data_IF_996246470435
#
_entry.id   IF_996246470435
#
_cell.length_a   1.000
_cell.length_b   1.000
_cell.length_c   1.000
_cell.angle_alpha   90.00
_cell.angle_beta   90.00
_cell.angle_gamma   90.00
#
_symmetry.space_group_name_H-M   'P 1'
#
loop_
_entity.id
_entity.type
_entity.pdbx_description
1 polymer ?
#
# COMPACT_ATOMS: atom_id res chain seq x y z
N UNK A 1 21.50 4.89 -25.59
CA UNK A 1 20.23 4.75 -24.66
C UNK A 1 20.59 3.99 -23.38
N UNK A 2 20.44 5.22 -22.28
CA UNK A 2 20.88 4.85 -20.80
C UNK A 2 19.71 3.66 -20.61
N UNK A 3 20.07 2.42 -20.13
CA UNK A 3 18.98 1.12 -20.00
C UNK A 3 18.32 1.73 -18.61
N UNK A 4 16.98 1.34 -18.87
CA UNK A 4 15.63 1.85 -17.45
C UNK A 4 16.54 1.34 -16.47
N UNK A 5 16.83 1.62 -15.53
CA UNK A 5 17.28 1.50 -14.21
C UNK A 5 16.21 0.31 -13.20
N UNK A 6 16.60 -0.06 -12.22
CA UNK A 6 15.85 -1.53 -12.14
C UNK A 6 14.95 -0.99 -10.99
N UNK A 7 15.20 0.46 -10.03
CA UNK A 7 14.60 0.52 -9.34
C UNK A 7 13.25 1.54 -9.91
N UNK A 8 13.56 1.79 -11.23
CA UNK A 8 11.88 2.39 -11.95
C UNK A 8 10.93 1.26 -11.85
N UNK A 9 11.47 -0.27 -11.96
CA UNK A 9 10.32 -1.04 -11.52
C UNK A 9 9.76 -1.12 -10.15
N UNK A 10 10.37 -1.16 -9.67
CA UNK A 10 10.25 -0.91 -8.12
C UNK A 10 9.38 0.32 -7.88
N UNK A 11 9.44 1.79 -8.71
CA UNK A 11 8.52 2.88 -8.36
C UNK A 11 7.05 2.20 -8.98
N UNK A 12 7.03 1.67 -10.15
CA UNK A 12 5.78 1.18 -10.53
C UNK A 12 5.35 -0.04 -9.38
N UNK A 13 6.02 -0.69 -9.23
CA UNK A 13 5.20 -1.28 -8.25
C UNK A 13 4.92 -1.21 -6.97
N UNK A 14 5.39 -0.22 -6.12
CA UNK A 14 4.91 0.74 -5.16
C UNK A 14 3.52 1.58 -6.04
N UNK A 15 3.75 2.30 -6.72
CA UNK A 15 2.81 2.72 -7.43
C UNK A 15 1.22 2.19 -7.67
N UNK A 16 1.16 0.83 -7.67
CA UNK A 16 0.45 -0.18 -8.37
C UNK A 16 -0.52 -0.63 -6.92
N UNK A 17 0.52 -0.80 -5.90
CA UNK A 17 -0.02 -1.79 -4.87
C UNK A 17 -0.46 -0.38 -3.96
N UNK A 18 -0.10 0.55 -3.88
CA UNK A 18 -0.60 2.08 -2.93
C UNK A 18 -1.62 2.38 -4.06
N UNK A 19 -1.95 2.65 -5.09
CA UNK A 19 -3.27 2.50 -5.70
C UNK A 19 -4.45 2.03 -5.29
N UNK A 20 -4.20 0.69 -5.29
CA UNK A 20 -4.89 -0.59 -5.10
C UNK A 20 -4.74 -0.58 -3.36
N UNK A 21 -4.29 -0.40 -2.63
CA UNK A 21 -4.69 -0.57 -1.26
C UNK A 21 -5.61 0.76 -0.92
N UNK A 22 -5.47 2.11 -1.44
CA UNK A 22 -6.59 2.88 -1.70
C UNK A 22 -8.05 2.58 -2.01
N UNK A 23 -8.11 1.80 -2.74
CA UNK A 23 -9.14 1.24 -3.52
C UNK A 23 -9.58 0.35 -2.44
N UNK A 24 -9.09 -0.53 -1.91
CA UNK A 24 -9.62 -2.03 -0.97
C UNK A 24 -10.08 -1.09 0.23
N UNK A 25 -9.71 -0.07 1.17
CA UNK A 25 -9.53 0.47 2.25
C UNK A 25 -10.47 1.21 2.14
N UNK A 26 -11.17 2.28 0.77
CA UNK A 26 -11.87 2.94 1.13
C UNK A 26 -13.32 2.31 0.91
N UNK A 27 -13.55 0.68 -0.02
CA UNK A 27 -14.01 0.35 0.07
C UNK A 27 -14.68 -0.81 1.42
N UNK A 28 -13.52 -1.01 1.86
CA UNK A 28 -14.10 -1.35 3.42
C UNK A 28 -14.70 -0.11 4.16
N UNK A 29 -13.76 1.17 4.24
CA UNK A 29 -14.19 2.22 5.37
C UNK A 29 -16.18 2.19 4.65
N UNK A 30 -15.93 2.57 3.51
CA UNK A 30 -18.08 2.50 2.82
C UNK A 30 -18.79 1.42 3.61
N UNK A 31 -18.16 0.11 3.88
CA UNK A 31 -18.90 -0.99 4.24
C UNK A 31 -19.15 -0.89 5.71
N UNK A 32 -17.91 -0.55 6.26
CA UNK A 32 -18.23 -0.79 8.10
C UNK A 32 -18.90 0.28 8.49
N UNK A 33 -19.64 -0.02 9.85
CA UNK A 33 -20.69 0.53 10.75
C UNK A 33 -19.64 1.15 11.85
N UNK A 34 -18.96 0.40 12.15
CA UNK A 34 -17.85 1.30 13.06
C UNK A 34 -17.13 2.53 12.64
N UNK A 35 -17.18 3.58 13.12
CA UNK A 35 -17.07 4.88 12.95
C UNK A 35 -15.66 5.02 13.23
N UNK A 36 -14.76 4.53 14.27
CA UNK A 36 -13.29 4.70 14.78
C UNK A 36 -12.55 3.90 13.49
N UNK A 37 -13.37 2.77 12.60
CA UNK A 37 -12.53 2.36 11.47
C UNK A 37 -12.53 2.81 10.29
N UNK A 38 -14.00 3.57 9.92
CA UNK A 38 -14.18 4.29 8.72
C UNK A 38 -13.57 5.47 8.66
N UNK A 39 -13.16 6.20 9.95
CA UNK A 39 -12.62 7.24 9.85
C UNK A 39 -10.93 6.63 9.48
N UNK A 40 -10.48 6.02 10.44
CA UNK A 40 -9.36 5.42 9.87
C UNK A 40 -8.76 4.88 8.69
N UNK A 41 -9.42 3.96 8.39
CA UNK A 41 -9.60 3.31 6.60
C UNK A 41 -10.07 4.55 5.50
N UNK A 42 -10.64 5.65 5.60
CA UNK A 42 -10.90 6.27 5.19
C UNK A 42 -9.66 7.56 4.93
N UNK A 43 -9.04 7.99 5.93
CA UNK A 43 -7.78 8.39 5.87
C UNK A 43 -6.60 7.85 5.48
N UNK A 44 -6.28 6.68 5.70
CA UNK A 44 -5.10 5.63 5.33
C UNK A 44 -5.50 5.79 3.61
N UNK A 45 -6.49 5.14 3.12
CA UNK A 45 -6.89 5.32 1.75
C UNK A 45 -6.62 6.42 0.99
N UNK A 46 -6.87 7.67 1.67
CA UNK A 46 -6.30 8.94 1.14
C UNK A 46 -4.54 8.78 0.64
N UNK A 47 -4.21 8.31 2.22
CA UNK A 47 -2.35 8.32 1.47
C UNK A 47 -2.24 7.35 0.88
N UNK A 48 -2.94 6.10 0.60
CA UNK A 48 -2.07 5.17 -0.36
C UNK A 48 -2.91 6.01 -1.92
N UNK A 49 -4.08 6.40 -2.20
CA UNK A 49 -4.01 6.92 -3.44
C UNK A 49 -2.99 8.44 -4.00
N UNK A 50 -2.72 8.96 -2.52
CA UNK A 50 -1.51 9.86 -2.52
C UNK A 50 -0.51 9.66 -3.08
N UNK A 51 0.07 8.09 -2.44
CA UNK A 51 1.58 7.71 -2.63
C UNK A 51 1.51 6.92 -4.15
N UNK A 52 0.10 6.55 -4.49
CA UNK A 52 0.33 6.21 -5.94
C UNK A 52 0.37 6.77 -7.00
N UNK A 53 -0.13 8.40 -6.64
CA UNK A 53 0.12 9.78 -7.51
C UNK A 53 1.70 9.69 -7.48
N UNK A 54 2.00 10.07 -6.05
CA UNK A 54 3.75 10.47 -5.99
C UNK A 54 4.77 9.62 -7.14
N UNK A 55 4.16 8.17 -6.64
CA UNK A 55 5.28 7.52 -7.26
C UNK A 55 5.12 7.61 -8.96
N UNK A 56 4.00 7.29 -9.60
CA UNK A 56 3.50 7.55 -10.76
C UNK A 56 4.32 8.94 -11.33
N UNK A 57 3.96 9.74 -10.72
CA UNK A 57 5.07 11.57 -11.01
C UNK A 57 6.03 11.19 -11.23
N UNK A 58 6.76 10.46 -10.17
CA UNK A 58 8.19 10.10 -10.34
C UNK A 58 8.56 9.18 -11.30
N UNK A 59 8.03 8.18 -11.89
CA UNK A 59 8.63 7.56 -12.98
C UNK A 59 8.81 8.49 -14.13
N UNK A 60 7.60 9.37 -14.60
CA UNK A 60 7.62 10.16 -15.29
C UNK A 60 8.52 11.21 -15.40
N UNK A 61 8.97 12.08 -14.04
CA UNK A 61 10.18 12.65 -13.87
C UNK A 61 10.93 12.49 -14.57
N UNK A 62 11.68 11.06 -13.92
CA UNK A 62 12.81 9.70 -14.56
C UNK A 62 12.70 9.59 -16.28
N UNK A 63 11.66 9.93 -16.99
CA UNK A 63 11.33 10.19 -18.48
C UNK A 63 11.40 8.31 -18.79
N UNK A 64 10.40 8.10 -17.85
CA UNK A 64 10.11 6.59 -18.17
C UNK A 64 8.15 6.43 -17.88
N UNK A 65 8.01 5.78 -18.57
CA UNK A 65 6.25 5.44 -18.78
C UNK A 65 5.76 4.20 -17.49
N UNK A 66 4.30 4.70 -16.99
CA UNK A 66 3.86 3.74 -16.00
C UNK A 66 3.96 2.55 -16.61
N UNK A 67 3.59 1.35 -16.31
CA UNK A 67 3.03 0.05 -16.34
C UNK A 67 1.98 -0.07 -15.70
N UNK A 68 1.13 -0.94 -16.50
CA UNK A 68 -0.30 -1.29 -15.01
C UNK A 68 -0.09 -2.80 -15.50
N UNK A 69 0.09 -3.48 -14.32
CA UNK A 69 0.59 -4.73 -13.97
C UNK A 69 -0.46 -5.56 -12.82
N UNK A 70 -1.02 -6.39 -13.62
CA UNK A 70 -2.55 -7.26 -13.37
C UNK A 70 -2.17 -7.91 -11.70
N UNK A 71 -2.71 -7.47 -10.79
CA UNK A 71 -2.75 -8.11 -9.26
C UNK A 71 -3.83 -9.10 -9.33
N UNK A 72 -3.70 -10.66 -9.59
CA UNK A 72 -4.91 -11.32 -9.55
C UNK A 72 -5.25 -12.09 -8.19
N UNK A 73 -4.81 -11.23 -6.99
CA UNK A 73 -5.69 -11.23 -6.30
C UNK A 73 -6.17 -9.81 -5.47
N UNK A 74 -6.16 -8.96 -6.21
CA UNK A 74 -7.18 -7.84 -6.53
C UNK A 74 -8.37 -7.81 -5.64
N UNK A 75 -9.05 -8.01 -7.08
CA UNK A 75 -10.40 -8.56 -6.78
C UNK A 75 -10.98 -9.24 -5.69
N UNK A 76 -10.38 -10.34 -5.51
CA UNK A 76 -10.72 -11.22 -4.08
C UNK A 76 -10.70 -10.36 -2.56
N UNK A 77 -9.54 -9.70 -2.54
CA UNK A 77 -9.41 -8.44 -1.45
C UNK A 77 -10.73 -7.56 -1.54
N UNK A 78 -11.04 -6.78 -2.96
CA UNK A 78 -12.20 -5.84 -2.78
C UNK A 78 -13.60 -6.75 -2.19
N UNK A 79 -13.78 -8.41 -2.60
CA UNK A 79 -14.79 -9.04 -2.72
C UNK A 79 -14.62 -9.00 -1.24
N UNK A 80 -13.87 -9.50 -0.04
CA UNK A 80 -13.38 -9.77 0.94
C UNK A 80 -13.77 -8.58 1.74
N UNK A 81 -13.39 -7.48 1.52
CA UNK A 81 -13.71 -6.27 2.00
C UNK A 81 -14.90 -5.70 2.52
N UNK A 82 -15.58 -5.59 1.21
CA UNK A 82 -16.60 -5.01 1.12
C UNK A 82 -17.87 -6.38 1.56
N UNK A 83 -17.44 -7.51 1.81
CA UNK A 83 -18.61 -8.68 1.82
C UNK A 83 -19.59 -7.97 3.49
N UNK A 84 -20.71 -9.09 3.74
CA UNK A 84 -21.08 -8.91 4.92
C UNK A 84 -20.23 -9.54 5.87
N UNK A 85 -19.28 -9.99 6.49
CA UNK A 85 -18.12 -10.88 7.25
C UNK A 85 -18.07 -9.86 8.14
N UNK A 86 -17.66 -9.94 9.66
CA UNK A 86 -17.13 -9.28 10.19
C UNK A 86 -15.96 -8.21 10.25
N UNK A 87 -15.62 -6.88 10.48
CA UNK A 87 -14.54 -6.38 10.97
C UNK A 87 -13.40 -7.04 10.91
N UNK A 88 -13.52 -8.11 12.26
CA UNK A 88 -12.44 -8.83 12.50
C UNK A 88 -12.11 -9.69 11.80
N UNK A 89 -13.19 -10.34 10.96
CA UNK A 89 -12.72 -11.83 9.76
C UNK A 89 -12.23 -10.91 9.12
N UNK A 90 -12.70 -9.67 8.46
CA UNK A 90 -11.70 -8.83 7.09
C UNK A 90 -10.78 -9.34 7.88
N UNK A 91 -9.64 -8.25 8.97
CA UNK A 91 -8.41 -8.12 9.74
C UNK A 91 -7.64 -9.25 9.48
N UNK A 92 -8.67 -10.62 10.31
CA UNK A 92 -7.48 -12.00 9.92
C UNK A 92 -7.34 -12.36 8.50
N UNK A 93 -8.50 -12.34 7.85
CA UNK A 93 -8.18 -12.53 6.09
C UNK A 93 -6.92 -11.63 5.77
N UNK A 94 -7.14 -10.41 5.87
CA UNK A 94 -6.33 -9.31 5.28
C UNK A 94 -4.73 -9.68 6.02
N UNK A 95 -4.38 -10.23 7.60
CA UNK A 95 -3.31 -10.18 7.92
C UNK A 95 -2.75 -11.81 7.51
N UNK A 96 -3.74 -12.51 7.09
CA UNK A 96 -3.49 -13.90 6.28
C UNK A 96 -2.99 -13.69 5.08
N UNK A 97 -4.02 -13.03 4.09
CA UNK A 97 -3.57 -12.82 3.15
C UNK A 97 -1.49 -11.70 2.81
N UNK A 98 -1.63 -11.38 3.99
CA UNK A 98 0.16 -10.83 4.27
C UNK A 98 1.15 -11.87 4.45
N UNK A 99 0.71 -12.84 4.88
CA UNK A 99 1.76 -13.78 5.18
C UNK A 99 1.49 -14.99 3.93
N UNK A 100 1.07 -14.38 2.87
CA UNK A 100 1.14 -15.65 1.61
C UNK A 100 1.89 -14.47 0.70
N UNK A 101 2.71 -13.15 1.17
CA UNK A 101 3.55 -12.52 0.06
C UNK A 101 4.60 -13.34 -0.52
N UNK A 102 5.66 -12.92 -1.87
CA UNK A 102 6.62 -13.44 -1.84
C UNK A 102 7.43 -12.83 -1.12
N UNK A 103 8.32 -13.21 -0.64
CA UNK A 103 9.75 -13.29 -0.45
C UNK A 103 10.98 -12.59 -1.79
N UNK A 104 11.44 -11.22 -1.55
CA UNK A 104 11.48 -9.98 -1.06
C UNK A 104 10.06 -9.12 -1.00
N UNK A 105 9.59 -8.88 -0.04
CA UNK A 105 7.70 -8.14 0.18
C UNK A 105 8.78 -6.67 -0.62
N UNK A 106 7.70 -6.17 -1.01
CA UNK A 106 8.19 -4.85 -1.80
C UNK A 106 8.74 -4.24 -0.89
N UNK A 107 7.84 -3.99 0.87
CA UNK A 107 9.06 -3.27 2.07
C UNK A 107 10.25 -3.29 1.90
N UNK A 108 10.41 -5.01 1.71
CA UNK A 108 12.00 -5.39 1.82
C UNK A 108 13.03 -4.63 0.65
N UNK A 109 12.29 -4.66 -0.24
CA UNK A 109 12.53 -3.81 -1.84
C UNK A 109 12.90 -2.52 -1.86
N UNK A 110 11.91 -1.77 -1.17
CA UNK A 110 12.42 -0.47 -0.83
C UNK A 110 13.15 0.35 0.06
N UNK A 111 13.09 -0.84 1.33
CA UNK A 111 14.38 -0.64 2.50
C UNK A 111 15.43 -0.77 1.75
N UNK A 112 16.38 -1.87 1.06
CA UNK A 112 17.37 -1.74 0.07
C UNK A 112 17.46 -0.42 -0.89
N UNK A 113 16.60 -0.15 -1.67
CA UNK A 113 16.76 1.05 -2.30
C UNK A 113 17.04 2.32 -1.94
N UNK A 114 16.70 2.40 -0.28
CA UNK A 114 16.67 3.18 0.22
C UNK A 114 18.49 3.74 0.61
N UNK A 115 19.54 2.73 0.50
CA UNK A 115 20.56 2.43 0.64
C UNK A 115 21.67 1.93 -0.61
N UNK A 116 20.68 2.05 -1.90
CA UNK A 116 21.23 1.66 -2.86
C UNK A 116 21.93 3.00 -3.71
N UNK A 117 23.40 2.91 -3.96
CA UNK A 117 23.84 4.77 -4.09
C UNK A 117 23.35 4.49 -5.97
N UNK A 118 22.91 3.49 -6.53
CA UNK A 118 22.64 3.68 -7.88
C UNK A 118 21.26 4.03 -8.01
N UNK A 119 20.59 4.39 -6.76
CA UNK A 119 19.27 5.24 -6.88
C UNK A 119 19.45 6.81 -6.66
N UNK A 120 19.11 7.68 -7.52
CA UNK A 120 18.82 9.12 -7.43
C UNK A 120 18.82 9.76 -6.09
N UNK A 121 19.47 10.63 -5.51
CA UNK A 121 19.27 10.94 -3.82
C UNK A 121 17.52 11.66 -4.21
N UNK A 122 17.10 11.85 -5.06
CA UNK A 122 15.72 12.66 -5.11
C UNK A 122 14.74 11.43 -4.64
N UNK A 123 14.69 10.19 -5.52
CA UNK A 123 14.07 9.01 -5.35
C UNK A 123 14.18 8.45 -3.78
N UNK A 124 15.53 8.48 -3.39
CA UNK A 124 15.84 7.44 -2.04
C UNK A 124 14.99 8.61 -1.04
N UNK A 125 14.82 9.82 -0.96
CA UNK A 125 14.55 10.79 -0.30
C UNK A 125 13.14 10.84 -0.18
N UNK A 126 12.42 10.32 -1.20
CA UNK A 126 11.14 10.14 -1.66
C UNK A 126 10.51 9.00 -1.13
N UNK A 127 11.29 7.61 -1.42
CA UNK A 127 10.77 5.56 -0.33
C UNK A 127 11.58 6.59 1.18
N UNK A 128 12.22 7.36 1.74
CA UNK A 128 12.48 7.43 3.40
C UNK A 128 11.07 8.23 3.48
N UNK A 129 10.65 9.11 2.63
CA UNK A 129 9.34 9.95 3.36
C UNK A 129 8.07 8.99 3.62
N UNK A 130 8.23 8.44 2.29
CA UNK A 130 6.86 7.10 2.33
C UNK A 130 6.89 6.12 2.98
N UNK A 131 8.49 5.66 3.35
CA UNK A 131 8.47 4.54 4.45
C UNK A 131 8.19 5.38 5.90
N UNK A 132 8.59 6.68 6.09
CA UNK A 132 8.05 7.13 7.52
C UNK A 132 6.36 7.12 7.45
N UNK A 133 5.70 7.90 6.18
CA UNK A 133 3.91 7.84 6.20
C UNK A 133 3.61 6.21 6.44
N UNK A 134 3.88 5.35 5.85
CA UNK A 134 4.03 4.04 5.42
C UNK A 134 3.62 2.93 7.45
N UNK A 135 4.61 3.82 7.88
CA UNK A 135 5.10 3.46 9.30
C UNK A 135 3.89 4.06 10.51
N UNK A 136 3.77 5.06 10.02
CA UNK A 136 2.88 5.85 10.79
C UNK A 136 1.35 4.88 10.26
N UNK A 137 0.66 4.71 9.21
CA UNK A 137 -0.28 4.17 9.30
C UNK A 137 -0.06 2.83 9.20
N UNK A 138 0.45 2.13 9.59
CA UNK A 138 0.55 0.63 10.20
C UNK A 138 0.14 0.94 11.72
N UNK A 139 0.92 2.20 12.48
CA UNK A 139 0.59 2.29 13.73
C UNK A 139 -0.75 2.85 14.23
N UNK A 140 -1.50 3.89 13.29
CA UNK A 140 -2.69 3.53 13.50
C UNK A 140 -3.98 2.59 13.01
N UNK A 141 -3.97 2.28 12.14
CA UNK A 141 -4.23 0.55 11.71
C UNK A 141 -4.03 -0.23 12.99
N UNK A 142 -2.85 -0.12 13.20
CA UNK A 142 -2.60 -1.33 14.21
C UNK A 142 -3.59 -1.10 15.51
N UNK A 143 -4.05 0.25 16.14
CA UNK A 143 -4.50 0.95 17.14
C UNK A 143 -5.96 0.06 16.84
N UNK A 144 -6.52 0.86 15.53
CA UNK A 144 -7.99 0.85 15.38
C UNK A 144 -8.39 -1.54 15.24
N UNK A 145 -7.66 -1.82 14.64
CA UNK A 145 -8.14 -3.23 14.50
C UNK A 145 -7.62 -4.02 15.77
N UNK A 146 -6.71 -3.80 16.51
CA UNK A 146 -6.68 -4.18 18.30
C UNK A 146 -7.76 -3.66 18.52
N UNK A 147 -8.68 -2.66 18.74
CA UNK A 147 -10.00 -2.66 19.49
C UNK A 147 -10.83 -3.13 19.13
N UNK A 148 -10.99 -3.42 17.56
CA UNK A 148 -11.78 -4.54 16.72
C UNK A 148 -11.84 -5.79 17.25
N UNK A 149 -10.90 -6.73 17.09
CA UNK A 149 -10.31 -7.77 17.51
C UNK A 149 -10.23 -8.29 18.93
N UNK A 150 -10.57 -7.33 19.88
CA UNK A 150 -10.73 -7.24 21.40
C UNK A 150 -12.37 -7.66 21.42
N UNK A 151 -12.83 -6.64 20.63
CA UNK A 151 -14.36 -6.65 20.75
C UNK A 151 -15.53 -8.07 20.32
N UNK A 152 -14.40 -8.82 18.94
CA UNK A 152 -15.29 -9.96 19.05
C UNK A 152 -15.08 -9.91 17.27
#
# INVERSE_FOLDING_TARGET
MTSKPEYVDLLNDIRLQEARAGVYLEAWANKTDNKDLKECLSFVAAREYSHGDIFDRRVKELGFDTQEIEDPEFDEKVRVVSSDISDAEKIAWLKESRLRQPTPSVRERYEAAMEDDLVDPLTRSLIRWFTDVENDSVVLMGKVYSEIEKAG
#
